data_IF_153213856910
#
_entry.id   IF_153213856910
#
_cell.length_a   1.000
_cell.length_b   1.000
_cell.length_c   1.000
_cell.angle_alpha   90.00
_cell.angle_beta   90.00
_cell.angle_gamma   90.00
#
_symmetry.space_group_name_H-M   'P 1'
#
loop_
_entity.id
_entity.type
_entity.pdbx_description
1 polymer ?
#
# COMPACT_ATOMS: atom_id res chain seq x y z
N UNK A 1 11.46 15.31 3.33
CA UNK A 1 11.80 14.03 2.66
C UNK A 1 12.61 14.12 1.92
N UNK A 2 13.38 12.86 1.68
CA UNK A 2 14.70 12.20 0.55
C UNK A 2 13.53 12.74 -0.90
N UNK A 3 14.11 13.08 -1.63
CA UNK A 3 14.47 12.98 -2.71
C UNK A 3 13.30 11.76 -3.29
N UNK A 4 12.68 11.68 -4.13
CA UNK A 4 12.23 10.42 -4.89
C UNK A 4 13.52 9.20 -5.69
N UNK A 5 13.44 8.59 -5.00
CA UNK A 5 14.85 8.01 -6.37
C UNK A 5 14.16 7.06 -6.96
N UNK A 6 14.40 7.30 -8.81
CA UNK A 6 13.82 6.55 -9.21
C UNK A 6 14.74 4.72 -9.53
N UNK A 7 15.42 5.00 -9.41
CA UNK A 7 16.41 3.67 -9.70
C UNK A 7 16.63 3.19 -7.98
N UNK A 8 16.77 1.88 -8.18
CA UNK A 8 16.23 1.22 -7.04
C UNK A 8 17.58 0.47 -7.00
N UNK A 9 18.65 0.46 -5.54
CA UNK A 9 19.93 -0.53 -5.82
C UNK A 9 19.81 -2.01 -5.38
N UNK A 10 19.98 -2.77 -6.78
CA UNK A 10 20.16 -4.24 -5.98
C UNK A 10 20.58 -4.89 -4.90
N UNK A 11 20.02 -5.24 -4.47
CA UNK A 11 20.31 -6.02 -3.35
C UNK A 11 21.35 -7.14 -3.83
N UNK A 12 21.58 -7.91 -4.69
CA UNK A 12 22.45 -8.97 -4.91
C UNK A 12 22.21 -10.10 -4.18
N UNK A 13 20.87 -10.63 -3.46
CA UNK A 13 21.13 -11.79 -2.56
C UNK A 13 20.05 -12.61 -3.15
N UNK A 14 20.43 -13.76 -3.12
CA UNK A 14 19.57 -15.29 -3.77
C UNK A 14 19.75 -16.14 -2.81
N UNK A 15 18.75 -16.72 -2.24
CA UNK A 15 18.49 -17.76 -1.65
C UNK A 15 17.35 -19.03 -1.71
N UNK A 16 17.92 -19.87 -2.26
CA UNK A 16 16.79 -21.47 -2.68
C UNK A 16 16.76 -21.87 -1.14
N UNK A 17 15.39 -22.73 -1.36
CA UNK A 17 14.89 -23.05 -0.50
C UNK A 17 14.10 -24.51 -0.51
N UNK A 18 14.85 -25.78 -0.49
CA UNK A 18 14.48 -26.98 -1.04
C UNK A 18 13.68 -27.46 -0.63
N UNK A 19 12.86 -28.29 -1.37
CA UNK A 19 10.98 -28.39 -1.30
C UNK A 19 10.98 -30.14 -0.66
N UNK A 20 10.39 -30.19 0.64
CA UNK A 20 9.86 -31.61 0.85
C UNK A 20 9.28 -32.29 -0.17
N UNK A 21 8.71 -31.54 -1.34
CA UNK A 21 7.99 -32.42 -2.58
C UNK A 21 9.21 -32.46 -3.65
N UNK A 22 10.82 -32.42 -3.67
CA UNK A 22 11.06 -32.20 -4.44
C UNK A 22 10.59 -31.28 -5.46
N UNK A 23 11.95 -30.40 -5.95
CA UNK A 23 12.20 -29.21 -6.17
C UNK A 23 12.73 -28.30 -5.35
N UNK A 24 12.97 -26.83 -6.00
CA UNK A 24 13.32 -25.71 -4.55
C UNK A 24 12.67 -24.09 -4.64
N UNK A 25 12.49 -23.44 -4.03
CA UNK A 25 12.07 -22.11 -4.36
C UNK A 25 13.24 -21.29 -4.90
N UNK A 26 13.53 -20.45 -5.51
CA UNK A 26 14.97 -19.27 -5.65
C UNK A 26 13.80 -17.91 -4.81
N UNK A 27 14.62 -17.58 -4.31
CA UNK A 27 14.39 -15.89 -3.74
C UNK A 27 15.34 -15.35 -4.56
N UNK A 28 14.94 -13.80 -5.41
CA UNK A 28 15.75 -12.83 -5.42
C UNK A 28 15.70 -11.73 -4.75
N UNK A 29 16.40 -11.19 -3.49
CA UNK A 29 15.52 -10.45 -2.64
C UNK A 29 15.73 -8.97 -3.42
N UNK A 30 14.97 -7.92 -2.74
CA UNK A 30 14.83 -6.22 -3.32
C UNK A 30 14.79 -5.46 -2.41
N UNK A 31 15.13 -4.01 -2.58
CA UNK A 31 15.03 -3.14 -1.76
C UNK A 31 13.16 -3.05 -1.38
N UNK A 32 13.63 -2.73 0.42
CA UNK A 32 11.96 -2.59 0.84
C UNK A 32 11.52 -1.00 1.25
N UNK A 33 12.38 -0.50 0.41
CA UNK A 33 12.22 1.24 0.82
C UNK A 33 11.04 1.54 0.22
N UNK A 34 10.09 2.46 1.28
CA UNK A 34 8.91 2.66 1.33
C UNK A 34 8.48 3.29 -0.37
N UNK A 35 9.59 3.60 -1.30
CA UNK A 35 9.41 4.61 -2.28
C UNK A 35 9.51 3.27 -3.58
N UNK A 36 10.40 2.42 -3.21
CA UNK A 36 10.59 1.16 -3.88
C UNK A 36 9.13 0.11 -3.58
N UNK A 37 8.62 -0.11 -2.80
CA UNK A 37 7.60 -0.43 -2.32
C UNK A 37 6.52 -0.06 -3.03
N UNK A 38 6.22 1.38 -2.77
CA UNK A 38 4.71 1.80 -2.87
C UNK A 38 4.93 1.83 -4.93
N UNK A 39 5.98 2.10 -5.01
CA UNK A 39 5.75 2.20 -6.75
C UNK A 39 5.28 0.59 -7.12
N UNK A 40 6.12 -0.42 -6.75
CA UNK A 40 5.76 -1.71 -7.18
C UNK A 40 4.48 -2.16 -7.19
N UNK A 41 3.73 -2.42 -5.39
CA UNK A 41 2.95 -1.94 -5.36
C UNK A 41 1.39 -1.38 -5.91
N UNK A 42 1.63 -0.14 -6.59
CA UNK A 42 0.87 0.76 -7.48
C UNK A 42 0.95 -0.01 -9.07
N UNK A 43 1.99 -0.06 -9.10
CA UNK A 43 2.13 -0.98 -10.16
C UNK A 43 1.05 -1.78 -10.45
N UNK A 44 1.24 -2.95 -9.81
CA UNK A 44 0.66 -3.94 -9.31
C UNK A 44 -0.92 -4.04 -9.70
N UNK A 45 -1.15 -2.92 -8.34
CA UNK A 45 -2.41 -3.00 -8.33
C UNK A 45 -3.54 -2.33 -8.58
N UNK A 46 -2.67 -1.23 -9.40
CA UNK A 46 -3.25 0.42 -10.14
C UNK A 46 -3.44 -0.42 -11.65
N UNK A 47 -2.00 -0.53 -12.00
CA UNK A 47 -1.75 -0.85 -13.51
C UNK A 47 -1.69 -2.21 -14.33
N UNK A 48 -1.76 -3.52 -12.96
CA UNK A 48 -1.91 -4.45 -13.61
C UNK A 48 -2.66 -5.53 -13.11
N UNK A 49 -3.80 -5.05 -12.39
CA UNK A 49 -4.46 -5.83 -10.96
C UNK A 49 -5.32 -6.95 -12.09
N UNK A 50 -5.79 -6.81 -13.10
CA UNK A 50 -6.26 -8.41 -14.00
C UNK A 50 -5.11 -9.17 -14.48
N UNK A 51 -4.03 -9.45 -14.30
CA UNK A 51 -3.11 -9.99 -14.07
C UNK A 51 -2.38 -11.03 -13.27
N UNK A 52 -2.64 -10.16 -12.08
CA UNK A 52 -2.33 -10.89 -10.71
C UNK A 52 -3.34 -11.01 -9.65
N UNK A 53 -2.73 -12.19 -8.64
CA UNK A 53 -3.77 -13.14 -7.71
C UNK A 53 -2.71 -12.29 -6.47
N UNK A 54 -3.96 -12.25 -5.39
CA UNK A 54 -3.12 -12.47 -4.11
C UNK A 54 -3.32 -13.72 -3.10
N UNK A 55 -2.66 -13.96 -2.72
CA UNK A 55 -2.40 -15.09 -2.12
C UNK A 55 -2.17 -15.06 -0.30
N UNK A 56 -2.48 -16.05 0.58
CA UNK A 56 -1.45 -16.26 1.88
C UNK A 56 -1.26 -17.66 1.99
N UNK A 57 -0.14 -18.20 1.87
CA UNK A 57 0.13 -19.45 1.69
C UNK A 57 0.85 -20.05 3.38
N UNK A 58 0.37 -20.45 3.74
CA UNK A 58 1.15 -21.28 5.04
C UNK A 58 0.65 -22.78 5.31
N UNK A 59 1.67 -23.24 6.02
CA UNK A 59 1.29 -24.92 6.14
C UNK A 59 0.21 -24.75 7.08
N UNK A 60 -0.20 -25.43 6.25
CA UNK A 60 -2.04 -26.40 6.61
C UNK A 60 -3.55 -25.14 5.99
N UNK A 61 -2.89 -23.95 5.71
CA UNK A 61 -4.23 -22.88 4.58
C UNK A 61 -3.50 -21.96 3.93
N UNK A 62 -4.55 -22.11 2.55
CA UNK A 62 -4.01 -21.37 1.58
C UNK A 62 -5.66 -20.32 1.27
N UNK A 63 -5.09 -18.93 1.10
CA UNK A 63 -6.38 -18.04 0.43
C UNK A 63 -5.71 -17.67 -0.54
N UNK A 64 -6.24 -17.75 -1.37
CA UNK A 64 -6.25 -17.19 -3.32
C UNK A 64 -7.34 -15.66 -3.61
N UNK A 65 -6.97 -15.12 -3.85
CA UNK A 65 -8.03 -13.62 -4.23
C UNK A 65 -7.67 -13.25 -5.64
N UNK A 66 -8.71 -13.19 -6.47
CA UNK A 66 -8.10 -12.75 -7.70
C UNK A 66 -9.02 -11.22 -7.90
N UNK A 67 -9.00 -9.87 -8.89
CA UNK A 67 -9.75 -8.99 -8.95
C UNK A 67 -10.60 -9.57 -10.05
N UNK A 68 -11.79 -9.33 -10.21
CA UNK A 68 -12.50 -9.06 -11.46
C UNK A 68 -13.19 -8.13 -11.91
N UNK A 69 -12.81 -6.94 -11.44
CA UNK A 69 -12.79 -5.33 -11.44
C UNK A 69 -11.20 -4.82 -11.08
N UNK A 70 -11.24 -3.53 -12.06
CA UNK A 70 -10.24 -2.42 -10.74
C UNK A 70 -10.54 -2.28 -9.76
N UNK A 71 -9.45 -2.21 -8.99
CA UNK A 71 -9.79 -2.07 -7.01
C UNK A 71 -10.78 -0.52 -6.94
N UNK A 72 -11.60 -0.14 -6.25
CA UNK A 72 -12.60 1.00 -5.73
C UNK A 72 -11.32 1.87 -5.06
N UNK A 73 -10.58 1.29 -4.44
CA UNK A 73 -9.20 2.15 -3.79
C UNK A 73 -8.05 1.30 -3.58
N UNK A 74 -6.61 1.96 -3.88
CA UNK A 74 -4.97 1.82 -3.55
C UNK A 74 -4.92 2.87 -2.81
N UNK A 75 -4.55 3.36 -1.76
CA UNK A 75 -4.39 4.32 -0.79
C UNK A 75 -3.00 3.85 0.67
N UNK A 76 -2.36 4.50 0.75
CA UNK A 76 -1.61 4.55 1.89
C UNK A 76 -1.92 5.61 3.11
N UNK A 77 -2.01 4.53 4.00
CA UNK A 77 -2.48 5.39 5.08
C UNK A 77 -1.85 4.87 6.73
N UNK A 78 -1.46 5.66 6.99
CA UNK A 78 -0.39 5.44 8.45
C UNK A 78 0.59 4.66 7.98
N UNK A 79 0.95 4.09 7.56
CA UNK A 79 2.24 3.09 6.87
C UNK A 79 1.10 1.97 5.97
N UNK A 80 0.06 1.79 6.16
CA UNK A 80 -0.65 0.62 5.59
C UNK A 80 -0.95 0.82 4.19
N UNK A 81 -0.53 0.63 2.91
CA UNK A 81 -1.01 0.10 1.77
C UNK A 81 -2.98 -0.46 2.37
N UNK A 82 -3.92 -0.34 1.48
CA UNK A 82 -4.63 -0.52 1.37
C UNK A 82 -5.58 -0.82 0.42
N UNK A 83 -6.08 -2.20 -0.32
CA UNK A 83 -6.27 -1.98 -1.44
C UNK A 83 -7.97 -2.65 -1.62
N UNK A 84 -8.89 -2.16 -1.85
CA UNK A 84 -10.35 -2.72 -1.48
C UNK A 84 -11.22 -3.07 -3.03
N UNK A 85 -11.79 -4.12 -3.39
CA UNK A 85 -12.48 -4.22 -4.26
C UNK A 85 -14.53 -4.05 -3.76
N UNK A 86 -15.19 -4.94 -4.24
CA UNK A 86 -16.40 -4.73 -4.11
C UNK A 86 -16.43 -6.15 -2.67
N UNK A 87 -15.97 -7.17 -3.02
CA UNK A 87 -16.25 -8.58 -2.09
C UNK A 87 -15.18 -8.73 -0.79
N UNK A 88 -13.98 -7.85 -1.26
CA UNK A 88 -13.06 -7.67 -0.16
C UNK A 88 -11.93 -6.80 -0.18
N UNK A 89 -11.21 -6.55 1.01
CA UNK A 89 -9.66 -6.00 1.03
C UNK A 89 -8.68 -6.13 2.24
N UNK A 90 -7.86 -5.74 1.55
CA UNK A 90 -6.09 -6.31 2.44
C UNK A 90 -5.48 -5.14 2.75
N UNK A 91 -4.52 -5.05 3.36
CA UNK A 91 -3.84 -4.14 4.52
C UNK A 91 -2.62 -4.71 4.10
N UNK A 92 -1.27 -4.32 3.80
CA UNK A 92 0.21 -4.14 3.69
C UNK A 92 1.17 -3.44 4.27
N UNK A 93 1.83 -3.59 5.58
CA UNK A 93 3.04 -2.55 6.06
C UNK A 93 3.66 -2.01 5.49
N UNK A 94 3.60 -1.33 4.33
CA UNK A 94 4.98 -0.50 3.68
C UNK A 94 5.61 0.33 4.20
N UNK A 95 5.44 1.01 5.34
CA UNK A 95 5.81 2.27 5.99
C UNK A 95 5.13 2.19 7.14
N UNK A 96 6.26 2.97 8.16
CA UNK A 96 5.76 3.52 9.54
C UNK A 96 4.26 3.84 10.09
N UNK A 97 3.71 2.92 10.89
CA UNK A 97 2.65 2.77 10.88
C UNK A 97 2.69 3.87 12.66
N UNK A 98 2.23 4.69 12.46
CA UNK A 98 2.36 5.65 14.01
C UNK A 98 1.13 5.21 15.29
N UNK A 99 0.07 4.80 14.78
CA UNK A 99 -0.86 4.63 15.10
C UNK A 99 -1.49 6.08 15.78
N UNK A 100 -2.37 6.55 14.83
CA UNK A 100 -2.87 8.10 14.34
C UNK A 100 -1.88 8.84 15.56
N UNK A 101 -2.92 10.10 16.10
CA UNK A 101 -2.35 11.18 16.29
C UNK A 101 -1.52 11.50 17.40
N UNK A 102 -1.88 10.50 18.56
CA UNK A 102 -1.06 9.93 19.88
C UNK A 102 0.13 9.25 19.65
N UNK A 103 0.32 8.49 18.06
CA UNK A 103 1.85 7.91 17.72
C UNK A 103 1.31 6.58 18.44
N UNK A 104 0.64 6.16 19.40
CA UNK A 104 0.18 5.47 20.01
C UNK A 104 1.33 3.68 19.57
N UNK A 105 1.19 3.30 18.85
CA UNK A 105 2.03 1.97 18.31
C UNK A 105 3.39 2.37 18.54
N UNK A 106 3.95 1.33 19.65
CA UNK A 106 5.51 1.35 20.26
C UNK A 106 5.79 1.36 18.83
N UNK A 107 7.43 1.66 18.79
CA UNK A 107 8.68 1.75 17.80
C UNK A 107 8.70 -0.49 17.57
N UNK A 108 9.20 -1.01 18.50
CA UNK A 108 9.16 -1.99 18.38
C UNK A 108 7.96 -3.02 17.44
N UNK A 109 7.02 -2.49 17.36
CA UNK A 109 5.49 -3.40 17.30
C UNK A 109 5.44 -2.43 15.78
N UNK A 110 6.43 -1.07 15.58
CA UNK A 110 6.21 0.03 13.86
C UNK A 110 7.28 -1.71 13.32
N UNK A 111 8.34 -1.72 13.61
CA UNK A 111 9.33 -2.47 13.17
C UNK A 111 8.82 -3.73 13.02
N UNK A 112 8.17 -4.34 13.65
CA UNK A 112 7.94 -5.50 13.43
C UNK A 112 6.54 -5.82 12.42
N UNK A 113 5.67 -4.88 12.20
CA UNK A 113 4.52 -4.68 11.44
C UNK A 113 5.08 -4.46 9.75
N UNK A 114 6.25 -3.69 9.80
CA UNK A 114 6.70 -2.88 8.80
C UNK A 114 6.98 -4.59 7.71
N UNK A 115 7.43 -4.23 6.79
CA UNK A 115 7.71 -5.38 5.26
C UNK A 115 9.18 -4.84 5.53
N UNK A 116 9.80 -6.04 5.98
CA UNK A 116 11.43 -6.07 6.40
C UNK A 116 12.09 -7.02 4.95
N UNK A 117 11.51 -7.73 4.67
CA UNK A 117 12.31 -8.03 3.07
C UNK A 117 11.21 -8.60 2.29
N UNK A 118 11.26 -8.38 1.07
CA UNK A 118 10.76 -9.17 -0.14
C UNK A 118 11.59 -9.59 -0.86
N UNK A 119 10.76 -10.29 -1.76
CA UNK A 119 11.54 -11.57 -2.90
C UNK A 119 10.81 -11.54 -3.87
N UNK A 120 11.76 -11.74 -5.19
CA UNK A 120 10.62 -11.94 -6.55
C UNK A 120 11.16 -13.73 -6.01
N UNK A 121 10.13 -14.92 -6.34
CA UNK A 121 10.63 -15.91 -6.11
C UNK A 121 10.21 -16.57 -7.63
N UNK A 122 10.83 -17.81 -7.96
CA UNK A 122 10.57 -19.41 -8.98
C UNK A 122 10.27 -20.23 -8.17
N UNK A 123 9.48 -21.31 -8.26
CA UNK A 123 9.30 -22.65 -7.66
C UNK A 123 10.02 -23.23 -9.15
N UNK A 124 10.83 -23.80 -8.89
CA UNK A 124 11.34 -25.26 -9.63
C UNK A 124 11.13 -26.55 -8.82
N UNK A 125 10.31 -27.60 -10.22
CA UNK A 125 10.69 -28.82 -10.03
C UNK A 125 11.73 -29.50 -9.88
N UNK A 126 11.73 -30.83 -9.96
CA UNK A 126 13.39 -31.68 -9.63
C UNK A 126 13.78 -31.88 -10.87
N UNK A 127 13.50 -31.46 -11.63
CA UNK A 127 14.55 -30.85 -13.30
C UNK A 127 14.63 -30.31 -13.09
N UNK A 128 14.65 -28.93 -12.34
CA UNK A 128 15.44 -27.47 -12.46
C UNK A 128 14.54 -26.73 -13.59
N UNK A 129 13.27 -27.29 -13.84
CA UNK A 129 12.25 -26.07 -14.66
C UNK A 129 11.40 -25.97 -13.58
N UNK A 130 11.17 -24.07 -13.93
CA UNK A 130 10.39 -23.13 -13.11
C UNK A 130 8.78 -23.30 -13.18
N UNK A 131 8.20 -23.62 -12.64
CA UNK A 131 6.78 -24.25 -12.57
C UNK A 131 5.95 -22.77 -11.90
N UNK A 132 6.61 -21.81 -11.39
CA UNK A 132 5.53 -20.60 -10.92
C UNK A 132 6.48 -19.47 -10.29
N UNK A 133 5.66 -18.43 -10.20
CA UNK A 133 6.75 -17.14 -10.28
C UNK A 133 5.26 -16.06 -9.44
N UNK A 134 6.29 -15.68 -8.40
CA UNK A 134 5.53 -14.27 -7.61
C UNK A 134 6.81 -13.57 -7.02
N UNK A 135 5.72 -12.04 -5.83
CA UNK A 135 6.75 -12.10 -5.38
C UNK A 135 6.04 -12.31 -3.85
N UNK A 136 7.05 -12.30 -2.89
CA UNK A 136 6.51 -12.97 -1.01
C UNK A 136 7.43 -11.50 -0.26
N UNK A 137 6.50 -11.35 0.82
CA UNK A 137 6.54 -10.37 1.56
C UNK A 137 7.11 -11.08 3.03
N UNK A 138 7.72 -10.47 3.78
CA UNK A 138 7.99 -10.88 5.47
C UNK A 138 8.24 -9.86 6.05
N UNK A 139 7.57 -9.39 7.22
CA UNK A 139 7.75 -8.56 8.20
C UNK A 139 9.26 -8.21 9.03
N UNK A 140 9.02 -7.39 9.57
CA UNK A 140 10.34 -7.51 11.42
C UNK A 140 10.69 -8.69 11.62
N UNK A 141 9.65 -9.37 12.21
CA UNK A 141 9.74 -10.57 12.61
C UNK A 141 10.01 -11.74 12.04
N UNK A 142 10.48 -11.87 10.77
CA UNK A 142 10.41 -12.99 9.56
C UNK A 142 8.91 -13.79 9.36
N UNK A 143 7.81 -12.96 10.04
CA UNK A 143 6.62 -13.63 10.10
C UNK A 143 6.26 -13.57 8.05
N UNK A 144 5.62 -14.39 7.39
CA UNK A 144 5.74 -14.54 5.96
C UNK A 144 4.09 -14.02 6.25
N UNK A 145 4.15 -12.60 5.00
CA UNK A 145 3.05 -12.00 4.89
C UNK A 145 2.09 -12.56 3.42
N UNK A 146 1.59 -11.40 2.84
CA UNK A 146 0.85 -12.17 1.23
C UNK A 146 2.11 -12.07 0.19
N UNK A 147 1.13 -12.81 -0.39
CA UNK A 147 1.99 -13.38 -1.54
C UNK A 147 1.51 -12.93 -2.99
N UNK A 148 2.04 -11.97 -3.83
CA UNK A 148 1.29 -11.80 -5.13
C UNK A 148 1.60 -13.23 -6.13
N UNK A 149 0.97 -13.63 -6.89
CA UNK A 149 0.95 -14.54 -7.80
C UNK A 149 0.83 -13.87 -8.95
N UNK A 150 2.06 -14.18 -9.75
CA UNK A 150 2.51 -13.42 -11.30
C UNK A 150 1.81 -14.23 -12.07
N UNK A 151 1.67 -14.02 -13.27
CA UNK A 151 1.03 -14.59 -14.22
C UNK A 151 1.88 -15.59 -14.55
N UNK A 152 1.17 -17.42 -14.92
CA UNK A 152 2.37 -18.33 -14.90
C UNK A 152 1.80 -18.92 -16.57
N UNK A 153 3.07 -19.08 -17.19
CA UNK A 153 2.81 -19.40 -18.34
C UNK A 153 2.38 -20.96 -18.43
N UNK A 154 2.32 -21.52 -17.83
CA UNK A 154 2.03 -23.08 -17.49
C UNK A 154 0.58 -23.07 -17.12
N UNK A 155 -0.47 -21.67 -17.13
CA UNK A 155 -1.63 -22.51 -16.79
C UNK A 155 -2.53 -21.40 -17.56
N UNK A 156 -3.91 -21.89 -17.66
CA UNK A 156 -4.77 -21.07 -18.72
C UNK A 156 -6.22 -21.25 -17.45
N UNK A 157 -6.53 -20.15 -17.36
CA UNK A 157 -7.84 -20.43 -15.59
C UNK A 157 -7.11 -21.60 -15.18
N UNK A 158 -8.15 -22.75 -14.54
CA UNK A 158 -7.82 -23.34 -14.15
C UNK A 158 -7.29 -24.59 -14.61
N UNK A 159 -7.32 -24.67 -15.65
CA UNK A 159 -6.19 -26.10 -16.42
C UNK A 159 -4.70 -25.71 -16.72
N UNK A 160 -4.16 -26.52 -16.11
CA UNK A 160 -2.43 -26.66 -16.65
C UNK A 160 -2.85 -26.72 -18.38
N UNK A 161 -1.84 -26.15 -19.06
CA UNK A 161 -1.72 -26.01 -20.31
C UNK A 161 -0.89 -27.60 -20.62
N UNK A 162 -1.11 -27.87 -22.30
CA UNK A 162 -0.50 -28.88 -23.00
C UNK A 162 1.10 -29.15 -22.24
N UNK A 163 1.55 -30.28 -22.04
CA UNK A 163 2.87 -30.51 -21.57
C UNK A 163 3.59 -29.61 -22.99
N UNK A 164 4.43 -28.80 -22.70
CA UNK A 164 5.95 -28.70 -23.43
C UNK A 164 5.14 -27.31 -24.72
N UNK A 165 3.57 -27.07 -24.28
CA UNK A 165 3.79 -25.56 -25.22
C UNK A 165 2.93 -24.29 -24.05
N UNK A 166 4.14 -23.80 -23.57
CA UNK A 166 4.10 -22.52 -22.59
C UNK A 166 3.65 -21.45 -23.24
N UNK A 167 2.75 -21.05 -22.29
CA UNK A 167 2.54 -19.39 -23.02
C UNK A 167 3.61 -18.39 -22.33
N UNK A 168 4.46 -18.15 -23.22
CA UNK A 168 5.94 -17.43 -22.41
C UNK A 168 5.52 -16.25 -22.52
N UNK A 169 4.58 -15.22 -23.44
CA UNK A 169 3.85 -13.90 -23.30
C UNK A 169 3.64 -13.38 -21.77
N UNK A 170 3.36 -14.12 -21.05
CA UNK A 170 2.35 -14.26 -19.64
C UNK A 170 3.61 -14.03 -18.60
N UNK A 171 4.96 -14.24 -19.37
CA UNK A 171 6.01 -13.85 -18.35
C UNK A 171 6.14 -12.70 -18.47
N UNK A 172 6.06 -11.39 -19.43
CA UNK A 172 6.47 -10.19 -19.95
C UNK A 172 6.48 -9.34 -18.58
N UNK A 173 5.00 -9.22 -17.89
CA UNK A 173 5.23 -8.56 -16.64
C UNK A 173 6.43 -8.79 -15.23
N UNK A 174 6.75 -10.29 -15.10
CA UNK A 174 7.54 -10.83 -14.34
C UNK A 174 8.92 -10.04 -14.77
N UNK A 175 9.17 -10.10 -16.11
CA UNK A 175 10.33 -9.91 -16.63
C UNK A 175 11.05 -8.19 -16.20
N UNK A 176 9.88 -7.47 -16.67
CA UNK A 176 9.92 -6.18 -16.49
C UNK A 176 10.09 -5.53 -14.98
N UNK A 177 9.27 -6.06 -14.14
CA UNK A 177 9.00 -5.59 -12.69
C UNK A 177 10.88 -6.75 -12.25
N UNK A 178 11.04 -7.17 -12.59
CA UNK A 178 12.43 -7.90 -12.27
C UNK A 178 12.98 -7.06 -12.59
N UNK A 179 13.37 -6.69 -13.96
CA UNK A 179 14.69 -5.55 -14.31
C UNK A 179 14.69 -3.99 -14.02
N UNK A 180 13.54 -4.00 -13.39
CA UNK A 180 13.38 -2.79 -12.69
C UNK A 180 13.99 -2.46 -10.95
N UNK A 181 13.01 -3.38 -10.66
CA UNK A 181 12.86 -3.95 -8.87
C UNK A 181 13.95 -4.96 -8.23
N UNK A 182 14.33 -5.49 -9.41
CA UNK A 182 15.67 -6.82 -8.46
C UNK A 182 17.27 -6.30 -8.78
N UNK A 183 16.74 -6.21 -10.44
CA UNK A 183 18.31 -5.38 -11.05
C UNK A 183 18.60 -4.14 -11.26
N UNK A 184 17.45 -3.52 -11.00
CA UNK A 184 17.93 -2.04 -11.42
C UNK A 184 18.69 -1.59 -12.55
N UNK A 185 17.87 -2.80 -13.89
CA UNK A 185 18.55 -2.39 -15.11
C UNK A 185 17.24 -1.53 -15.93
N UNK A 186 16.49 -1.05 -15.30
CA UNK A 186 15.07 0.02 -15.77
C UNK A 186 14.96 0.78 -14.60
N UNK A 187 14.46 2.09 -14.86
CA UNK A 187 14.15 2.85 -13.65
C UNK A 187 12.82 2.73 -13.59
N UNK A 188 12.46 2.92 -11.88
CA UNK A 188 10.86 2.98 -11.90
C UNK A 188 9.82 4.11 -12.73
N UNK A 189 8.96 3.87 -13.46
CA UNK A 189 8.28 4.71 -14.40
C UNK A 189 7.20 5.41 -13.43
N UNK A 190 7.99 6.37 -12.16
CA UNK A 190 7.35 7.50 -11.88
C UNK A 190 8.06 8.48 -11.46
N UNK A 191 7.82 10.04 -11.53
CA UNK A 191 8.45 10.97 -11.39
C UNK A 191 8.11 11.41 -9.67
N UNK A 192 7.14 10.59 -9.35
CA UNK A 192 7.09 11.05 -7.46
C UNK A 192 6.65 9.76 -6.87
N UNK A 193 6.66 9.40 -5.73
CA UNK A 193 5.86 8.35 -5.27
C UNK A 193 4.53 7.94 -5.46
N UNK A 194 4.11 6.95 -5.95
CA UNK A 194 2.56 7.38 -6.55
C UNK A 194 1.50 6.99 -5.61
N UNK A 195 1.87 6.71 -4.01
CA UNK A 195 0.96 6.40 -3.02
C UNK A 195 1.38 7.55 -2.10
N UNK A 196 2.33 8.61 -2.08
CA UNK A 196 3.05 9.27 -1.04
C UNK A 196 2.82 10.79 -1.20
N UNK A 197 1.39 10.67 -1.53
CA UNK A 197 1.02 12.28 -2.27
C UNK A 197 0.35 12.43 -1.05
N UNK A 198 0.35 14.39 -0.74
CA UNK A 198 -0.47 14.65 0.38
C UNK A 198 -1.94 14.75 0.35
N UNK A 199 -2.56 14.22 1.22
CA UNK A 199 -4.32 14.14 1.38
C UNK A 199 -4.61 14.80 2.40
N UNK A 200 -5.89 15.58 2.58
CA UNK A 200 -6.12 15.48 3.95
C UNK A 200 -7.76 14.55 3.78
N UNK A 201 -8.28 14.01 4.50
CA UNK A 201 -9.06 13.34 5.09
C UNK A 201 -9.95 13.00 5.73
N UNK A 202 -11.17 12.95 5.87
CA UNK A 202 -12.49 13.16 7.06
C UNK A 202 -12.68 11.46 7.39
N UNK A 203 -12.97 11.68 8.47
CA UNK A 203 -13.51 10.14 9.54
C UNK A 203 -14.98 10.18 8.74
N UNK A 204 -15.43 8.91 8.35
CA UNK A 204 -16.81 8.69 7.74
C UNK A 204 -17.25 7.71 9.19
N UNK A 205 -16.29 7.02 9.97
CA UNK A 205 -16.84 5.91 10.74
C UNK A 205 -18.29 6.28 11.95
N UNK A 206 -18.93 4.79 11.36
CA UNK A 206 -20.61 5.13 11.90
C UNK A 206 -20.33 4.98 13.19
N UNK A 207 -18.72 4.15 14.29
CA UNK A 207 -18.91 4.21 15.56
C UNK A 207 -18.91 5.16 16.15
N UNK A 208 -19.31 6.85 15.80
CA UNK A 208 -19.05 8.17 16.44
C UNK A 208 -19.96 8.93 15.99
N UNK A 209 -20.97 9.09 17.38
CA UNK A 209 -22.15 9.81 16.49
C UNK A 209 -21.57 10.91 15.85
N UNK A 210 -20.86 11.61 16.53
CA UNK A 210 -20.92 13.19 15.31
C UNK A 210 -20.22 12.86 14.14
N UNK A 211 -19.42 11.87 13.89
CA UNK A 211 -19.02 11.84 12.55
C UNK A 211 -19.92 11.25 11.24
N UNK A 212 -21.20 10.92 11.66
CA UNK A 212 -22.33 10.59 10.78
C UNK A 212 -22.32 11.59 10.13
N UNK A 213 -22.19 12.79 10.41
CA UNK A 213 -22.54 13.47 9.18
C UNK A 213 -21.52 14.82 8.63
N UNK A 214 -20.74 13.86 7.87
CA UNK A 214 -19.32 14.00 7.55
C UNK A 214 -19.57 15.10 6.25
N UNK A 215 -20.76 14.27 5.50
CA UNK A 215 -20.71 15.37 3.82
C UNK A 215 -20.45 16.83 3.97
N UNK A 216 -21.01 17.55 5.17
CA UNK A 216 -20.97 18.89 4.62
C UNK A 216 -19.63 19.66 5.02
N UNK A 217 -18.92 18.40 5.31
CA UNK A 217 -16.93 18.76 5.87
C UNK A 217 -16.47 18.52 4.57
N UNK A 218 -16.74 17.32 3.98
CA UNK A 218 -15.98 16.94 2.73
C UNK A 218 -16.19 17.76 1.79
N UNK A 219 -17.61 17.83 1.61
CA UNK A 219 -17.66 18.96 0.51
C UNK A 219 -17.32 20.43 0.34
N UNK A 220 -17.14 20.69 1.52
CA UNK A 220 -16.43 22.10 1.93
C UNK A 220 -14.44 22.13 2.05
N UNK A 221 -14.17 20.86 2.58
CA UNK A 221 -12.68 20.79 2.00
C UNK A 221 -12.51 20.85 0.58
N UNK A 222 -13.09 19.66 0.07
CA UNK A 222 -12.87 19.58 -1.86
C UNK A 222 -12.96 20.74 -2.59
N UNK A 223 -14.10 21.57 -2.72
CA UNK A 223 -14.43 22.91 -3.09
C UNK A 223 -13.23 23.71 -2.73
N UNK A 224 -12.87 24.37 -1.37
CA UNK A 224 -11.75 24.80 -0.58
C UNK A 224 -10.55 24.28 -1.36
N UNK A 225 -10.06 23.24 -1.44
CA UNK A 225 -8.96 22.74 -2.24
C UNK A 225 -8.98 22.52 -3.58
N UNK A 226 -9.93 22.87 -4.51
CA UNK A 226 -9.99 22.99 -5.48
C UNK A 226 -9.82 24.62 -6.36
N UNK A 227 -10.68 25.36 -5.39
CA UNK A 227 -10.85 26.70 -5.14
C UNK A 227 -9.14 27.23 -5.11
N UNK A 228 -8.27 26.31 -4.33
CA UNK A 228 -6.94 26.94 -4.05
C UNK A 228 -5.86 26.29 -5.43
N UNK A 229 -6.65 25.70 -6.09
CA UNK A 229 -5.17 25.06 -6.95
C UNK A 229 -4.28 24.31 -6.01
N UNK A 230 -4.49 23.30 -5.10
CA UNK A 230 -3.62 22.70 -4.43
C UNK A 230 -3.34 21.45 -5.00
N UNK A 231 -2.44 20.62 -4.89
CA UNK A 231 -2.14 19.35 -5.13
C UNK A 231 -2.19 18.27 -3.85
N UNK A 232 -3.23 18.24 -3.75
CA UNK A 232 -3.87 17.41 -2.10
C UNK A 232 -5.04 17.14 -2.76
N UNK A 233 -4.79 15.38 -2.25
CA UNK A 233 -6.40 14.50 -2.65
C UNK A 233 -7.17 14.90 -1.29
N UNK A 234 -8.27 15.07 -1.71
CA UNK A 234 -9.35 15.28 -0.43
C UNK A 234 -10.05 14.09 -0.45
N UNK A 235 -10.05 13.24 0.53
CA UNK A 235 -10.58 11.51 0.56
C UNK A 235 -11.07 11.42 1.93
N UNK A 236 -12.13 10.19 1.60
CA UNK A 236 -12.53 9.91 3.10
C UNK A 236 -11.78 8.76 3.66
N UNK A 237 -11.88 8.66 5.39
CA UNK A 237 -11.27 7.75 5.99
C UNK A 237 -12.15 6.86 6.80
N UNK A 238 -11.99 5.93 7.29
CA UNK A 238 -12.35 4.99 8.02
C UNK A 238 -12.92 5.57 9.79
N UNK A 239 -12.49 4.73 10.77
CA UNK A 239 -12.23 5.32 11.80
C UNK A 239 -10.65 5.88 12.34
N UNK A 240 -11.13 7.36 12.56
CA UNK A 240 -9.19 8.03 12.85
C UNK A 240 -8.46 7.98 14.25
N UNK A 241 -9.21 7.38 15.35
CA UNK A 241 -9.13 6.93 16.23
C UNK A 241 -9.31 7.71 17.57
N UNK A 242 -9.77 8.98 17.30
CA UNK A 242 -10.17 10.41 18.18
C UNK A 242 -11.39 10.13 18.49
N UNK A 243 -12.21 9.07 18.85
CA UNK A 243 -13.36 8.82 19.69
C UNK A 243 -14.29 10.21 20.12
N UNK A 244 -15.48 10.20 20.08
CA UNK A 244 -16.40 11.15 19.82
C UNK A 244 -16.46 12.78 19.77
N UNK A 245 -14.90 12.95 19.12
CA UNK A 245 -14.85 14.35 18.87
C UNK A 245 -14.97 14.57 17.72
N UNK A 246 -15.97 13.78 16.32
CA UNK A 246 -16.05 14.09 15.25
C UNK A 246 -17.09 15.49 14.54
N UNK A 247 -16.92 15.54 13.40
CA UNK A 247 -16.20 15.15 12.75
C UNK A 247 -14.60 15.38 12.69
N UNK A 248 -13.92 14.62 12.21
CA UNK A 248 -12.35 14.42 12.35
C UNK A 248 -11.59 14.90 11.00
N UNK A 249 -11.01 15.87 10.76
CA UNK A 249 -9.89 15.56 10.19
C UNK A 249 -8.70 15.35 9.99
N UNK A 250 -7.99 14.82 8.72
CA UNK A 250 -6.66 14.54 9.00
C UNK A 250 -5.93 15.10 7.74
N UNK A 251 -4.59 15.83 8.16
CA UNK A 251 -4.08 16.13 7.07
C UNK A 251 -2.79 15.31 7.04
N UNK A 252 -2.13 14.81 6.24
CA UNK A 252 -1.29 14.15 5.67
C UNK A 252 0.04 14.30 6.04
N UNK A 253 0.52 15.70 5.53
CA UNK A 253 1.58 16.09 4.75
C UNK A 253 3.10 16.44 6.06
N UNK A 254 1.70 17.02 7.09
CA UNK A 254 2.73 17.45 8.73
C UNK A 254 1.89 16.52 9.97
N UNK A 255 0.90 15.79 9.73
CA UNK A 255 0.29 14.53 10.55
C UNK A 255 -0.59 15.91 11.35
N UNK A 256 -1.48 16.26 11.17
CA UNK A 256 -2.01 17.41 11.57
C UNK A 256 -3.84 16.34 11.75
N UNK A 257 -4.14 16.48 12.89
CA UNK A 257 -5.59 16.25 13.02
C UNK A 257 -6.36 17.47 13.20
N UNK A 258 -7.52 17.22 12.78
CA UNK A 258 -8.66 18.41 13.59
C UNK A 258 -10.00 17.71 14.21
N UNK A 259 -10.12 18.59 14.99
CA UNK A 259 -11.71 17.63 15.50
C UNK A 259 -13.01 18.71 15.37
N UNK A 260 -14.08 18.21 15.49
CA UNK A 260 -15.22 19.44 15.46
C UNK A 260 -15.47 19.67 14.26
N UNK A 261 -14.82 19.48 13.47
CA UNK A 261 -14.73 20.27 12.03
C UNK A 261 -16.17 20.19 11.50
N UNK A 262 -16.49 21.76 11.64
CA UNK A 262 -17.69 22.00 10.56
C UNK A 262 -17.47 22.74 9.40
N UNK A 263 -18.37 23.18 8.38
CA UNK A 263 -18.00 23.48 7.12
C UNK A 263 -16.78 25.23 6.99
N UNK A 264 -17.42 25.55 8.02
CA UNK A 264 -16.74 26.88 8.25
C UNK A 264 -15.19 26.74 8.76
N UNK A 265 -14.61 25.25 9.78
CA UNK A 265 -13.54 24.86 10.13
C UNK A 265 -12.79 24.26 9.15
N UNK A 266 -13.58 23.50 8.00
CA UNK A 266 -13.08 23.00 6.75
C UNK A 266 -12.24 24.28 6.39
N UNK A 267 -12.92 25.45 5.64
CA UNK A 267 -12.38 26.40 4.59
C UNK A 267 -11.31 26.69 5.42
N UNK A 268 -11.14 26.91 6.92
CA UNK A 268 -10.16 28.02 7.57
C UNK A 268 -9.11 26.72 7.91
N UNK A 269 -9.15 25.75 7.68
CA UNK A 269 -8.13 24.68 7.61
C UNK A 269 -7.63 24.61 5.98
N UNK A 270 -8.15 24.37 5.12
CA UNK A 270 -7.40 25.29 3.91
C UNK A 270 -6.80 26.51 3.31
N UNK A 271 -7.25 27.25 3.75
CA UNK A 271 -6.83 28.85 4.06
C UNK A 271 -5.94 29.30 4.76
N UNK A 272 -6.22 28.97 5.94
CA UNK A 272 -4.98 29.16 6.63
C UNK A 272 -3.80 27.78 6.61
N UNK A 273 -4.34 26.82 7.16
CA UNK A 273 -3.22 25.57 7.56
C UNK A 273 -2.39 25.66 6.00
N UNK A 274 -3.02 25.05 5.13
CA UNK A 274 -2.62 24.41 4.18
C UNK A 274 -1.95 25.32 3.06
N UNK A 275 -2.65 26.62 2.72
CA UNK A 275 -1.86 27.49 2.28
C UNK A 275 -0.97 28.70 2.86
N UNK A 276 -1.13 29.08 4.32
CA UNK A 276 -0.42 29.68 5.11
C UNK A 276 0.14 29.41 5.91
N UNK A 277 0.50 28.08 6.29
CA UNK A 277 1.20 26.77 7.27
C UNK A 277 0.45 27.56 9.17
N UNK A 278 -0.68 28.10 9.18
CA UNK A 278 -0.85 28.61 10.06
C UNK A 278 -2.12 27.13 10.62
N UNK A 279 -1.87 26.48 11.73
CA UNK A 279 -2.55 25.76 12.20
C UNK A 279 -3.98 26.31 12.85
N UNK A 280 -5.53 25.48 13.23
CA UNK A 280 -6.21 26.26 14.03
C UNK A 280 -6.63 25.52 14.80
N UNK A 281 -5.69 26.54 16.10
CA UNK A 281 -5.49 25.60 17.21
C UNK A 281 -6.50 25.42 18.05
N UNK A 282 -7.96 26.21 18.18
CA UNK A 282 -9.29 25.98 18.81
C UNK A 282 -9.54 24.09 18.16
N UNK A 283 -8.92 23.71 17.39
CA UNK A 283 -9.63 22.24 16.49
C UNK A 283 -8.51 21.64 17.06
N UNK A 284 -7.12 21.92 16.94
CA UNK A 284 -5.91 20.71 16.88
C UNK A 284 -6.56 19.85 18.08
N UNK A 285 -5.73 18.66 17.50
CA UNK A 285 -5.67 17.00 18.36
C UNK A 285 -4.21 16.96 17.97
N UNK A 286 -3.47 16.53 19.38
CA UNK A 286 -4.07 16.71 20.79
C UNK A 286 -3.86 17.68 20.81
N UNK A 287 -5.00 18.88 22.00
CA UNK A 287 -5.10 20.13 22.15
C UNK A 287 -3.07 20.56 22.34
N UNK A 288 -3.02 21.66 22.00
CA UNK A 288 -1.51 22.23 22.14
C UNK A 288 -1.70 22.35 23.11
N UNK A 289 -0.83 22.27 24.38
CA UNK A 289 -0.75 22.76 25.91
C UNK A 289 -0.05 24.26 25.84
N UNK A 290 -0.56 25.01 26.52
CA UNK A 290 0.29 26.45 25.98
C UNK A 290 1.75 26.44 26.86
#
# INVERSE_FOLDING_TARGET
>A
MSEFNCWVTPVNEVFKEDLATGGFIEYEYFDCGSDVLASLVYTLFEQNWQQVGIAHIVQGSVLELEFNAPPKLCILYDGYLTVATEGWHLHLCIDTNFGGPLCKTPVEVRKQRLVSRAAFYRRFNLEGNPRSWGIQFWNGANEQLMTILLPNPLVDGENLLPEGKPNLDKLALYQDLRDIYVLGKKTIPFSKNPLKHAYISVCTSTRCLPSRKWQPTFDALKSAVENAGLDIEVRTSGCLEVCQLGPVVFYSNDRTWYTRVNPNVAENIVNEHLIKGNKITENLYPPQTP
#
